data_IF_310784212025
#
_entry.id   IF_310784212025
#
_cell.length_a   1.000
_cell.length_b   1.000
_cell.length_c   1.000
_cell.angle_alpha   90.00
_cell.angle_beta   90.00
_cell.angle_gamma   90.00
#
_symmetry.space_group_name_H-M   'P 1'
#
loop_
_entity.id
_entity.type
_entity.pdbx_description
1 polymer ?
#
# COMPACT_ATOMS: atom_id res chain seq x y z
N UNK A 1 -10.97 -14.90 13.81
CA UNK A 1 -9.48 -13.98 13.85
C UNK A 1 -8.70 -14.22 12.68
N UNK A 2 -8.05 -13.47 12.19
CA UNK A 2 -7.03 -13.44 10.58
C UNK A 2 -6.24 -14.05 11.23
N UNK A 3 -5.30 -14.46 9.72
CA UNK A 3 -4.42 -14.74 10.10
C UNK A 3 -3.68 -14.18 9.09
N UNK A 4 -2.51 -13.47 9.94
CA UNK A 4 -1.42 -12.56 8.48
C UNK A 4 -0.66 -13.81 8.08
N UNK A 5 -0.38 -12.97 6.26
CA UNK A 5 0.30 -13.65 5.19
C UNK A 5 1.49 -13.17 5.12
N UNK A 6 1.40 -11.83 5.19
CA UNK A 6 2.65 -11.27 5.26
C UNK A 6 2.62 -9.51 6.07
N UNK A 7 3.99 -9.12 6.58
CA UNK A 7 3.80 -7.89 7.25
C UNK A 7 5.05 -7.22 6.30
N UNK A 8 4.96 -5.77 6.25
CA UNK A 8 5.97 -5.16 5.30
C UNK A 8 6.06 -3.24 5.66
N UNK A 9 6.88 -2.79 5.57
CA UNK A 9 6.85 -1.03 5.28
C UNK A 9 5.85 -0.80 3.73
N UNK A 10 5.05 0.40 4.00
CA UNK A 10 4.39 0.93 2.79
C UNK A 10 4.28 2.18 2.41
N UNK A 11 4.85 2.55 1.39
CA UNK A 11 4.91 4.21 1.35
C UNK A 11 3.63 3.98 -0.02
N UNK A 12 3.00 5.37 0.38
CA UNK A 12 2.57 6.06 -1.05
C UNK A 12 3.11 6.77 -1.91
N UNK A 13 3.56 6.79 -3.00
CA UNK A 13 4.64 7.70 -4.11
C UNK A 13 3.82 8.25 -4.92
N UNK A 14 3.85 9.40 -5.41
CA UNK A 14 3.42 10.31 -6.26
C UNK A 14 4.09 10.10 -7.51
N UNK A 15 3.55 9.92 -8.74
CA UNK A 15 4.64 9.67 -9.75
C UNK A 15 4.13 10.75 -10.97
N UNK A 16 5.26 11.23 -11.41
CA UNK A 16 4.12 12.49 -12.60
C UNK A 16 3.54 12.14 -13.61
N UNK A 17 3.56 10.63 -13.76
CA UNK A 17 3.48 10.13 -15.64
C UNK A 17 2.40 8.77 -14.85
N UNK A 18 1.92 8.49 -13.91
CA UNK A 18 1.77 7.10 -13.30
C UNK A 18 0.95 7.61 -12.39
N UNK A 19 0.20 8.65 -11.61
CA UNK A 19 -0.42 9.11 -10.77
C UNK A 19 0.14 8.74 -9.30
N UNK A 20 -1.12 8.34 -8.33
CA UNK A 20 -0.74 7.94 -7.15
C UNK A 20 -0.02 5.94 -7.34
N UNK A 21 0.85 5.68 -6.74
CA UNK A 21 1.41 4.10 -6.19
C UNK A 21 1.37 4.21 -5.08
N UNK A 22 1.56 2.88 -4.30
CA UNK A 22 2.08 1.96 -3.42
C UNK A 22 3.71 1.57 -3.69
N UNK A 23 3.71 1.63 -2.90
CA UNK A 23 5.58 0.43 -2.64
C UNK A 23 5.01 -0.07 -1.36
N UNK A 24 5.29 -2.19 -1.78
CA UNK A 24 5.62 -2.43 -0.63
C UNK A 24 6.91 -3.39 -0.65
N UNK A 25 7.27 -3.14 1.02
CA UNK A 25 8.86 -3.73 1.14
C UNK A 25 8.30 -5.01 2.28
N UNK A 26 7.91 -6.09 2.10
CA UNK A 26 7.63 -7.59 2.59
C UNK A 26 9.10 -7.71 3.72
N UNK A 27 9.06 -7.48 5.23
CA UNK A 27 9.76 -7.60 6.28
C UNK A 27 10.67 -9.07 6.20
N UNK A 28 10.29 -10.11 5.33
CA UNK A 28 10.42 -11.25 5.46
C UNK A 28 11.45 -11.68 3.83
N UNK A 29 11.50 -10.26 2.78
CA UNK A 29 12.44 -10.71 1.98
C UNK A 29 13.02 -9.10 1.48
N UNK A 30 13.83 -9.38 0.62
CA UNK A 30 14.58 -8.49 0.10
C UNK A 30 13.78 -7.53 -0.76
N UNK A 31 13.32 -7.95 -1.81
CA UNK A 31 12.31 -6.93 -3.03
C UNK A 31 11.52 -6.39 -2.34
N UNK A 32 11.23 -5.13 -3.21
CA UNK A 32 10.18 -4.24 -3.33
C UNK A 32 9.77 -4.27 -4.52
N UNK A 33 8.00 -4.14 -3.90
CA UNK A 33 7.07 -4.22 -4.94
C UNK A 33 6.40 -2.99 -5.22
N UNK A 34 6.59 -2.21 -6.69
CA UNK A 34 5.89 -0.95 -7.12
C UNK A 34 4.56 -1.14 -7.67
N UNK A 35 2.79 -1.10 -7.16
CA UNK A 35 1.90 -1.45 -7.09
C UNK A 35 1.42 0.41 -7.86
N UNK A 36 1.04 0.13 -9.00
CA UNK A 36 0.26 1.30 -10.08
C UNK A 36 -1.36 1.30 -9.70
N UNK A 37 -1.93 2.10 -9.12
CA UNK A 37 -3.45 1.74 -8.82
C UNK A 37 -4.03 2.22 -10.48
N UNK A 38 -3.94 2.64 -11.50
CA UNK A 38 -4.42 3.27 -12.25
C UNK A 38 -5.10 4.50 -12.21
N UNK A 39 -5.04 4.99 -11.48
CA UNK A 39 -5.77 6.12 -10.97
C UNK A 39 -4.80 7.32 -10.09
N UNK A 40 -5.36 8.57 -10.25
CA UNK A 40 -4.70 9.43 -9.16
C UNK A 40 -5.15 9.24 -7.47
N UNK A 41 -5.54 8.45 -7.45
CA UNK A 41 -6.33 7.99 -6.06
C UNK A 41 -6.59 6.83 -5.16
N UNK A 42 -6.75 6.62 -4.36
CA UNK A 42 -7.12 5.32 -4.02
C UNK A 42 -8.46 5.01 -4.19
N UNK A 43 -9.32 3.89 -4.14
CA UNK A 43 -10.50 4.01 -3.99
C UNK A 43 -11.16 4.14 -2.76
N UNK A 44 -12.14 5.24 -2.43
CA UNK A 44 -12.50 5.68 -1.66
C UNK A 44 -13.15 4.15 -0.16
N UNK A 45 -12.15 4.02 0.97
CA UNK A 45 -12.96 2.74 1.68
C UNK A 45 -14.09 3.22 2.39
N UNK A 46 -14.77 4.75 2.57
CA UNK A 46 -16.36 4.48 2.89
C UNK A 46 -17.71 4.04 1.90
N UNK A 47 -17.06 3.96 0.34
CA UNK A 47 -17.98 3.64 -0.75
C UNK A 47 -17.72 1.95 -0.42
N UNK A 48 -18.98 1.66 -0.04
CA UNK A 48 -18.88 -0.16 -0.24
C UNK A 48 -19.25 -0.17 -1.93
N UNK A 49 -18.40 -1.38 -2.47
CA UNK A 49 -18.39 -2.03 -3.93
C UNK A 49 -17.73 -1.09 -4.62
N UNK A 50 -17.89 -1.70 -5.73
CA UNK A 50 -16.71 -1.59 -6.72
C UNK A 50 -15.72 -2.47 -6.83
N UNK A 51 -14.98 -2.47 -7.99
CA UNK A 51 -13.78 -3.51 -8.36
C UNK A 51 -12.61 -2.33 -9.32
N UNK A 52 -11.41 -2.04 -8.35
CA UNK A 52 -10.76 -1.29 -8.84
C UNK A 52 -9.24 -2.08 -9.07
N UNK A 53 -8.62 -1.23 -10.12
CA UNK A 53 -7.14 -2.62 -10.42
C UNK A 53 -5.98 -1.54 -9.96
N UNK A 54 -5.05 -2.80 -9.54
CA UNK A 54 -3.74 -2.37 -8.87
C UNK A 54 -2.80 -3.46 -9.58
N UNK A 55 -1.78 -2.64 -10.31
CA UNK A 55 -1.09 -3.51 -10.97
C UNK A 55 0.31 -3.49 -10.53
N UNK A 56 1.10 -4.42 -10.27
CA UNK A 56 2.47 -4.93 -10.00
C UNK A 56 3.18 -4.30 -10.87
N UNK A 57 3.36 -3.14 -11.03
CA UNK A 57 4.05 -2.83 -12.56
C UNK A 57 5.69 -2.90 -12.25
N UNK A 58 6.38 -3.06 -11.06
CA UNK A 58 8.21 -3.41 -10.99
C UNK A 58 8.40 -4.54 -9.70
N UNK A 59 8.65 -5.38 -9.70
CA UNK A 59 9.40 -6.20 -8.43
C UNK A 59 10.82 -5.98 -8.34
N UNK A 60 11.41 -4.73 -7.50
CA UNK A 60 12.81 -4.86 -7.34
C UNK A 60 14.17 -5.33 -6.34
N UNK A 61 14.85 -5.92 -6.48
CA UNK A 61 15.57 -6.83 -6.00
C UNK A 61 16.28 -5.98 -4.95
N UNK A 62 16.08 -4.38 -4.55
CA UNK A 62 16.81 -3.70 -3.47
C UNK A 62 16.78 -1.77 -3.92
N UNK A 63 16.72 -1.42 -2.98
CA UNK A 63 16.23 -0.33 -2.66
C UNK A 63 16.74 0.68 -3.79
N UNK A 64 17.92 0.32 -4.54
CA UNK A 64 19.07 0.93 -5.68
C UNK A 64 17.88 0.65 -7.23
N UNK A 65 17.80 -0.25 -7.26
CA UNK A 65 16.65 -0.54 -8.52
C UNK A 65 15.55 0.12 -8.68
N UNK A 66 14.95 -0.08 -7.37
CA UNK A 66 13.25 0.52 -7.03
C UNK A 66 13.69 2.21 -7.21
N UNK A 67 14.67 2.43 -6.45
CA UNK A 67 14.91 4.06 -6.78
C UNK A 67 15.25 4.97 -7.85
N UNK A 68 15.54 3.92 -9.03
CA UNK A 68 15.43 4.00 -10.48
C UNK A 68 14.28 4.22 -11.44
N UNK A 69 13.43 3.25 -10.44
CA UNK A 69 12.37 3.30 -11.34
C UNK A 69 11.16 4.44 -10.53
N UNK A 70 11.44 5.06 -9.91
CA UNK A 70 10.82 6.49 -8.47
C UNK A 70 11.30 7.87 -9.04
N UNK A 71 11.92 7.99 -10.05
CA UNK A 71 12.48 9.19 -10.61
C UNK A 71 11.36 10.13 -10.49
N UNK A 72 11.67 11.61 -10.21
CA UNK A 72 10.22 12.18 -9.77
C UNK A 72 9.10 12.09 -9.13
N UNK A 73 9.63 10.93 -7.92
CA UNK A 73 8.34 10.42 -7.39
C UNK A 73 8.56 11.45 -6.42
N UNK A 74 7.50 11.13 -5.25
CA UNK A 74 7.35 12.24 -4.30
C UNK A 74 6.59 11.42 -3.10
N UNK A 75 6.91 11.20 -1.88
CA UNK A 75 6.80 10.37 -0.82
C UNK A 75 5.37 11.28 -0.47
N UNK A 76 4.45 10.74 -0.13
CA UNK A 76 2.92 11.62 0.22
C UNK A 76 2.19 10.68 1.54
N UNK A 77 2.61 9.35 1.80
CA UNK A 77 2.00 8.69 3.15
C UNK A 77 3.34 7.32 3.17
N UNK A 78 3.60 6.98 4.27
CA UNK A 78 4.68 6.09 4.96
C UNK A 78 4.30 5.13 6.45
N UNK A 79 4.06 4.02 5.92
CA UNK A 79 3.00 3.53 7.14
C UNK A 79 3.93 1.57 7.20
N UNK A 80 3.12 1.00 7.70
CA UNK A 80 3.01 -0.44 7.94
C UNK A 80 2.13 -0.97 6.80
N UNK A 81 2.00 -2.31 6.45
CA UNK A 81 0.65 -3.04 6.46
C UNK A 81 1.04 -4.46 6.36
N UNK A 82 -0.24 -5.48 6.56
CA UNK A 82 -0.37 -6.78 6.47
C UNK A 82 -1.21 -6.95 5.62
N UNK A 83 -0.73 -8.26 4.66
CA UNK A 83 -1.65 -8.94 3.85
C UNK A 83 -2.09 -10.44 5.21
N UNK A 84 -3.94 -10.44 5.22
CA UNK A 84 -4.61 -10.52 6.25
C UNK A 84 -5.15 -11.75 5.63
N UNK A 85 -5.57 -12.80 5.85
CA UNK A 85 -6.31 -13.68 5.57
C UNK A 85 -7.65 -13.79 6.46
N UNK A 86 -8.81 -13.23 6.52
CA UNK A 86 -10.02 -12.86 7.41
C UNK A 86 -11.68 -13.30 6.63
N UNK A 87 -12.43 -13.97 7.44
CA UNK A 87 -13.93 -13.68 6.95
C UNK A 87 -13.59 -14.56 5.02
N UNK A 88 -12.55 -15.41 4.64
CA UNK A 88 -12.67 -15.96 3.70
C UNK A 88 -11.96 -15.17 2.56
N UNK A 89 -11.90 -13.87 2.79
CA UNK A 89 -11.07 -13.02 2.06
C UNK A 89 -9.47 -12.91 2.81
N UNK A 90 -8.65 -12.26 1.13
CA UNK A 90 -7.86 -11.18 1.61
C UNK A 90 -7.77 -10.18 1.64
N UNK A 91 -7.08 -9.49 2.75
CA UNK A 91 -6.91 -8.26 3.03
C UNK A 91 -5.63 -7.55 3.01
N UNK A 92 -5.33 -6.63 2.21
CA UNK A 92 -4.08 -5.88 2.55
C UNK A 92 -4.89 -4.07 3.60
N UNK A 93 -4.21 -4.26 4.71
CA UNK A 93 -4.77 -3.89 5.48
C UNK A 93 -2.98 -2.51 6.06
N UNK A 94 -3.44 -1.36 6.14
CA UNK A 94 -2.38 -0.56 6.43
C UNK A 94 -2.42 0.30 7.91
N UNK A 95 -1.37 0.92 8.26
CA UNK A 95 -1.36 2.04 8.97
C UNK A 95 -0.27 3.00 8.60
N UNK A 96 -0.46 4.25 8.87
CA UNK A 96 0.57 5.16 8.22
C UNK A 96 1.05 5.78 9.93
N UNK A 97 2.40 6.18 9.22
CA UNK A 97 3.11 6.87 10.54
C UNK A 97 2.67 7.94 10.49
N UNK A 98 2.65 8.52 11.92
CA UNK A 98 2.56 10.00 12.51
C UNK A 98 3.46 11.22 11.29
N UNK A 99 2.45 12.09 11.20
CA UNK A 99 1.99 13.13 11.81
C UNK A 99 0.10 13.24 12.04
N UNK A 100 -0.86 13.44 13.05
CA UNK A 100 -2.00 13.44 13.21
C UNK A 100 -2.25 15.07 12.85
N UNK A 101 -3.25 15.81 12.36
CA UNK A 101 -4.30 15.11 11.80
C UNK A 101 -3.51 14.64 10.36
N UNK A 102 -4.48 13.91 9.14
CA UNK A 102 -3.88 13.81 7.56
C UNK A 102 -3.89 15.25 7.30
N UNK A 103 -3.11 14.99 6.17
CA UNK A 103 -2.70 16.08 5.21
C UNK A 103 -3.87 16.37 4.31
N UNK A 104 -4.29 17.84 3.83
CA UNK A 104 -4.89 17.94 3.17
C UNK A 104 -4.80 17.57 1.73
N UNK A 105 -3.76 16.75 1.06
CA UNK A 105 -2.66 16.22 -0.22
C UNK A 105 -3.25 15.02 0.81
N UNK A 106 -3.08 13.94 1.59
CA UNK A 106 -3.78 12.52 2.33
C UNK A 106 -4.92 12.64 1.98
N UNK A 107 -5.58 13.46 2.22
CA UNK A 107 -7.36 13.31 2.07
C UNK A 107 -7.78 13.57 -0.08
N UNK A 108 -6.89 14.42 -0.49
CA UNK A 108 -7.30 14.63 -1.47
C UNK A 108 -7.29 13.05 -2.12
N UNK A 109 -6.38 12.62 -1.74
CA UNK A 109 -5.71 11.00 -2.53
C UNK A 109 -6.65 10.22 -1.79
N UNK A 110 -7.38 10.47 -1.28
CA UNK A 110 -8.54 8.98 -0.26
C UNK A 110 -7.29 8.20 0.49
N UNK A 111 -6.03 8.76 0.95
CA UNK A 111 -5.40 7.86 1.84
C UNK A 111 -5.72 8.59 3.19
N UNK A 112 -6.10 7.57 4.01
CA UNK A 112 -6.56 7.02 5.11
C UNK A 112 -5.43 7.31 6.47
N UNK A 113 -5.71 7.26 7.85
CA UNK A 113 -4.58 6.73 8.70
C UNK A 113 -4.71 5.43 8.67
N UNK A 114 -5.45 4.83 9.17
CA UNK A 114 -5.58 3.21 8.59
C UNK A 114 -6.61 2.73 8.09
N UNK A 115 -6.26 1.90 7.36
CA UNK A 115 -7.75 1.05 6.62
C UNK A 115 -7.64 -0.27 6.26
N UNK A 116 -8.48 -1.15 5.46
CA UNK A 116 -8.30 -2.37 4.91
C UNK A 116 -8.58 -2.18 3.44
N UNK A 117 -8.44 -3.25 2.56
CA UNK A 117 -9.10 -3.49 0.88
C UNK A 117 -9.05 -4.77 0.63
N UNK A 118 -10.25 -5.60 0.55
CA UNK A 118 -10.30 -7.21 0.12
C UNK A 118 -9.13 -6.59 -1.26
N UNK A 119 -8.26 -7.75 -1.57
CA UNK A 119 -7.46 -8.10 -2.09
C UNK A 119 -7.86 -8.97 -2.94
N UNK A 120 -7.69 -9.15 -4.22
CA UNK A 120 -7.61 -10.80 -5.40
C UNK A 120 -6.36 -10.79 -5.90
N UNK A 121 -5.70 -12.01 -6.11
CA UNK A 121 -4.27 -12.28 -7.01
C UNK A 121 -2.93 -11.86 -5.77
N UNK A 122 -3.08 -11.60 -4.17
CA UNK A 122 -1.99 -11.54 -3.32
C UNK A 122 -0.85 -12.71 -3.45
N UNK A 123 -1.45 -13.73 -4.15
CA UNK A 123 0.07 -14.11 -4.56
C UNK A 123 0.94 -14.72 -5.49
N UNK A 124 0.31 -13.75 -6.60
CA UNK A 124 1.34 -13.48 -7.48
C UNK A 124 2.24 -12.22 -7.50
N UNK A 125 1.83 -11.17 -6.13
CA UNK A 125 2.42 -9.88 -5.76
C UNK A 125 4.35 -9.73 -6.07
N UNK A 126 4.42 -11.04 -6.31
CA UNK A 126 5.92 -11.01 -6.68
C UNK A 126 6.56 -11.05 -8.15
N UNK A 127 5.43 -11.21 -8.94
CA UNK A 127 5.04 -10.97 -10.18
C UNK A 127 5.19 -9.74 -11.08
N UNK A 128 5.83 -8.91 -11.95
CA UNK A 128 5.52 -7.98 -12.19
C UNK A 128 4.35 -8.14 -13.71
N UNK A 129 3.83 -6.92 -13.74
CA UNK A 129 2.46 -7.10 -14.69
C UNK A 129 1.27 -7.79 -13.86
N UNK A 130 1.32 -8.14 -12.93
CA UNK A 130 0.72 -8.93 -12.00
C UNK A 130 -1.07 -7.90 -11.92
N UNK A 131 -2.05 -8.33 -12.06
CA UNK A 131 -3.42 -7.71 -11.60
C UNK A 131 -3.87 -7.94 -10.27
N UNK A 132 -4.12 -6.98 -9.43
CA UNK A 132 -4.83 -7.46 -8.70
C UNK A 132 -6.28 -6.83 -8.50
N UNK A 133 -7.25 -6.88 -7.61
CA UNK A 133 -8.62 -6.30 -7.50
C UNK A 133 -8.86 -6.14 -6.34
N UNK A 134 -8.99 -4.36 -6.17
CA UNK A 134 -8.93 -3.97 -5.01
C UNK A 134 -10.38 -3.55 -5.02
N UNK A 135 -11.15 -4.05 -3.12
CA UNK A 135 -11.98 -3.86 -3.24
C UNK A 135 -12.52 -2.92 -2.08
N UNK A 136 -12.71 -1.75 -1.91
CA UNK A 136 -13.54 -1.29 -0.30
C UNK A 136 -14.01 -2.04 0.68
N UNK A 137 -13.52 -2.37 1.96
CA UNK A 137 -13.91 -3.42 2.65
C UNK A 137 -14.74 -1.90 3.62
N UNK A 138 -15.33 -1.63 3.42
CA UNK A 138 -16.21 -0.34 4.85
C UNK A 138 -15.38 -0.64 5.83
N UNK A 139 -14.67 0.69 5.87
CA UNK A 139 -13.71 0.96 6.66
C UNK A 139 -13.21 0.08 8.08
N UNK A 140 -12.89 -1.28 7.27
CA UNK A 140 -12.47 -1.83 8.95
C UNK A 140 -10.83 -1.86 9.10
N UNK A 141 -10.41 -1.63 9.78
CA UNK A 141 -9.35 -1.17 10.72
C UNK A 141 -8.29 -2.36 10.66
N UNK A 142 -6.72 -2.11 10.63
CA UNK A 142 -6.42 -3.54 11.09
C UNK A 142 -6.52 -4.39 11.80
N UNK A 143 -6.72 -3.42 13.38
CA UNK A 143 -6.69 -4.50 14.32
C UNK A 143 -8.26 -5.38 14.61
N UNK A 144 -9.48 -5.17 13.65
CA UNK A 144 -10.47 -5.93 13.82
C UNK A 144 -10.48 -7.04 12.81
N UNK A 145 -9.09 -6.88 12.17
CA UNK A 145 -8.94 -8.36 10.99
C UNK A 145 -8.13 -9.30 11.96
N UNK A 146 -7.43 -9.01 13.02
CA UNK A 146 -6.60 -9.51 13.84
C UNK A 146 -5.06 -9.09 13.80
N UNK A 147 -4.89 -8.27 12.69
CA UNK A 147 -3.08 -7.62 12.37
C UNK A 147 -2.65 -6.48 13.38
N UNK A 148 -2.18 -6.96 14.39
CA UNK A 148 -1.38 -6.32 15.64
C UNK A 148 -0.16 -5.26 14.61
N UNK A 149 -0.68 -4.55 13.53
CA UNK A 149 -0.37 -3.03 12.99
C UNK A 149 0.42 -1.95 14.21
N UNK A 150 1.66 -1.95 14.58
CA UNK A 150 1.97 -0.98 14.69
C UNK A 150 3.05 -0.33 14.47
N UNK A 151 3.35 1.90 14.11
CA UNK A 151 4.00 2.13 13.21
C UNK A 151 5.42 1.75 13.77
N UNK A 152 6.65 1.40 13.20
CA UNK A 152 7.56 1.17 13.55
C UNK A 152 8.26 1.95 12.97
N UNK A 153 9.96 2.71 13.60
CA UNK A 153 10.34 3.99 12.39
C UNK A 153 10.61 3.49 11.24
N UNK A 154 9.75 4.04 10.43
CA UNK A 154 10.01 3.89 8.89
C UNK A 154 11.22 4.57 8.18
N UNK A 155 12.44 4.14 7.33
CA UNK A 155 13.20 4.32 6.76
C UNK A 155 12.22 5.60 6.08
N UNK A 156 12.87 6.25 5.62
CA UNK A 156 12.46 7.28 4.42
C UNK A 156 12.85 6.62 2.62
N UNK A 157 12.07 6.56 2.57
CA UNK A 157 11.82 5.92 1.06
C UNK A 157 12.93 7.22 0.13
N UNK A 158 12.42 7.81 -0.09
CA UNK A 158 12.48 8.84 -0.88
C UNK A 158 13.43 10.32 0.10
N UNK A 159 14.04 10.25 1.45
CA UNK A 159 14.32 11.31 1.17
C UNK A 159 15.68 12.25 0.38
N UNK A 160 15.22 13.03 -0.12
CA UNK A 160 15.82 14.04 -1.08
C UNK A 160 16.05 13.39 -2.64
N UNK A 161 14.75 14.46 -3.61
CA UNK A 161 15.27 14.41 -4.65
C UNK A 161 14.65 16.04 -4.86
N UNK A 162 15.56 17.58 -4.10
CA UNK A 162 14.99 18.68 -3.99
C UNK A 162 15.03 19.14 -2.26
#
# INVERSE_FOLDING_TARGET
>A
MGVALEYGDLYFVQMPRRGLCLVLHPHDKKNYRLLATGHDRMPNPDISGGRHWLFVDRVARGREELLGSLEGARTVGAGVYAIVFHDRRTHLAYLLESPEPLSNEQAALNIRRQTSYVIRGAKELDREGTRLVLIPSADRPPDELGADLHPIEIPPLLRKAG
#
